data_IF_034101427600
#
_entry.id   IF_034101427600
#
_cell.length_a   1.000
_cell.length_b   1.000
_cell.length_c   1.000
_cell.angle_alpha   90.00
_cell.angle_beta   90.00
_cell.angle_gamma   90.00
#
_symmetry.space_group_name_H-M   'P 1'
#
loop_
_entity.id
_entity.type
_entity.pdbx_description
1 polymer ?
#
# COMPACT_ATOMS: atom_id res chain seq x y z
N UNK A 1 -9.42 13.58 -31.90
CA UNK A 1 -9.21 14.96 -30.33
C UNK A 1 -8.74 13.57 -29.09
N UNK A 2 -8.83 12.58 -28.92
CA UNK A 2 -8.05 11.95 -27.71
C UNK A 2 -6.26 12.34 -28.10
N UNK A 3 -5.67 11.77 -28.86
CA UNK A 3 -4.63 12.61 -29.56
C UNK A 3 -3.84 14.02 -29.23
N UNK A 4 -5.30 14.76 -29.29
CA UNK A 4 -4.79 16.45 -28.70
C UNK A 4 -4.75 16.67 -27.27
N UNK A 5 -5.40 15.30 -26.65
CA UNK A 5 -5.88 15.98 -25.17
C UNK A 5 -4.22 15.24 -24.45
N UNK A 6 -4.14 14.12 -24.99
CA UNK A 6 -2.60 13.21 -24.52
C UNK A 6 -1.65 14.30 -25.05
N UNK A 7 -0.91 14.79 -25.84
CA UNK A 7 -0.55 16.19 -26.39
C UNK A 7 -0.17 16.90 -25.02
N UNK A 8 -1.43 17.44 -24.66
CA UNK A 8 -1.36 18.33 -23.90
C UNK A 8 -0.97 18.21 -22.29
N UNK A 9 -1.58 17.10 -22.06
CA UNK A 9 -1.11 16.19 -20.89
C UNK A 9 0.56 15.71 -20.57
N UNK A 10 1.02 15.34 -21.82
CA UNK A 10 2.34 15.57 -22.11
C UNK A 10 3.09 16.79 -21.92
N UNK A 11 3.08 17.43 -22.42
CA UNK A 11 3.22 19.08 -22.53
C UNK A 11 3.82 19.79 -21.06
N UNK A 12 2.04 19.58 -20.29
CA UNK A 12 2.16 20.13 -18.93
C UNK A 12 2.60 18.90 -17.99
N UNK A 13 3.17 18.00 -18.52
CA UNK A 13 4.50 17.19 -17.43
C UNK A 13 5.52 17.06 -17.92
N UNK A 14 6.24 17.74 -19.16
CA UNK A 14 7.05 17.96 -19.46
C UNK A 14 7.90 19.15 -18.65
N UNK A 15 6.76 20.21 -17.80
CA UNK A 15 7.18 21.47 -17.07
C UNK A 15 7.43 21.37 -15.79
N UNK A 16 7.31 19.57 -15.39
CA UNK A 16 6.85 19.68 -13.81
C UNK A 16 8.00 18.94 -13.39
N UNK A 17 8.64 17.31 -13.71
CA UNK A 17 9.81 16.88 -13.30
C UNK A 17 10.64 15.53 -13.94
N UNK A 18 11.34 15.57 -14.00
CA UNK A 18 12.02 14.76 -14.90
C UNK A 18 12.07 13.36 -14.88
N UNK A 19 11.51 13.09 -13.74
CA UNK A 19 11.08 12.17 -13.29
C UNK A 19 10.00 11.29 -13.70
N UNK A 20 8.72 12.41 -13.97
CA UNK A 20 7.54 12.09 -14.71
C UNK A 20 7.43 11.86 -16.38
N UNK A 21 8.92 12.54 -16.54
CA UNK A 21 8.64 12.42 -17.84
C UNK A 21 9.70 11.30 -18.43
N UNK A 22 10.73 11.05 -17.64
CA UNK A 22 11.66 9.45 -17.66
C UNK A 22 10.21 8.40 -17.86
N UNK A 23 9.02 8.33 -16.56
CA UNK A 23 8.11 7.38 -16.97
C UNK A 23 7.29 7.29 -17.53
N UNK A 24 6.31 8.65 -17.93
CA UNK A 24 5.59 8.73 -19.06
C UNK A 24 6.48 7.90 -20.43
N UNK A 25 7.75 8.62 -20.76
CA UNK A 25 8.30 8.37 -22.02
C UNK A 25 8.82 6.52 -22.20
N UNK A 26 8.80 5.95 -20.46
CA UNK A 26 8.93 4.42 -20.85
C UNK A 26 7.91 4.00 -21.10
N UNK A 27 6.42 4.43 -21.34
CA UNK A 27 5.12 3.89 -21.89
C UNK A 27 5.40 3.21 -23.10
N UNK A 28 5.20 1.74 -23.18
CA UNK A 28 5.32 1.18 -24.81
C UNK A 28 3.94 1.59 -25.55
N UNK A 29 2.87 1.71 -24.84
CA UNK A 29 1.35 2.04 -25.04
C UNK A 29 0.83 2.76 -24.29
N UNK A 30 -0.63 3.34 -24.77
CA UNK A 30 -1.21 4.42 -24.09
C UNK A 30 -1.76 3.76 -22.64
N UNK A 31 -2.38 2.25 -23.69
CA UNK A 31 -2.60 1.23 -22.23
C UNK A 31 -1.67 1.15 -20.97
N UNK A 32 -0.23 0.75 -21.24
CA UNK A 32 0.43 1.13 -20.46
C UNK A 32 0.78 2.01 -19.39
N UNK A 33 0.51 3.28 -19.57
CA UNK A 33 0.28 4.51 -19.20
C UNK A 33 -1.12 4.75 -18.51
N UNK A 34 -2.09 4.16 -18.70
CA UNK A 34 -3.50 4.27 -18.11
C UNK A 34 -3.16 3.10 -16.95
N UNK A 35 -2.72 1.76 -17.29
CA UNK A 35 -2.66 0.63 -16.18
C UNK A 35 -1.60 1.08 -15.33
N UNK A 36 -0.79 2.12 -15.48
CA UNK A 36 0.35 2.22 -14.41
C UNK A 36 1.42 1.39 -14.74
N UNK A 37 1.70 0.62 -15.76
CA UNK A 37 2.73 -0.03 -16.08
C UNK A 37 4.22 0.83 -16.81
N UNK A 38 4.51 1.50 -16.72
CA UNK A 38 5.74 2.61 -17.62
C UNK A 38 6.96 1.76 -16.85
N UNK A 39 7.57 1.35 -17.27
CA UNK A 39 9.02 1.31 -17.06
C UNK A 39 10.46 2.40 -16.86
N UNK A 40 10.11 2.97 -15.85
CA UNK A 40 10.52 4.49 -15.90
C UNK A 40 11.91 4.89 -14.93
N UNK A 41 12.13 3.67 -14.26
CA UNK A 41 13.29 3.73 -13.81
C UNK A 41 13.96 2.46 -13.64
N UNK A 42 15.17 2.41 -14.12
CA UNK A 42 16.26 1.07 -13.32
C UNK A 42 15.20 -0.54 -13.45
N UNK A 43 14.11 -0.60 -14.29
CA UNK A 43 13.70 -1.87 -13.93
C UNK A 43 14.61 -2.48 -15.03
N UNK A 44 14.82 -3.77 -14.89
CA UNK A 44 15.11 -4.78 -15.59
C UNK A 44 13.99 -5.23 -16.74
N UNK A 45 15.22 -6.19 -17.84
CA UNK A 45 13.63 -6.32 -19.29
C UNK A 45 12.61 -7.32 -18.56
N UNK A 46 11.81 -6.17 -18.62
CA UNK A 46 10.56 -7.65 -18.38
C UNK A 46 10.58 -8.78 -19.24
N UNK A 47 11.34 -9.80 -18.90
CA UNK A 47 11.22 -11.50 -19.97
C UNK A 47 9.66 -11.51 -20.33
N UNK A 48 9.76 -12.05 -21.31
CA UNK A 48 8.95 -12.56 -22.06
C UNK A 48 7.93 -13.77 -21.17
N UNK A 49 7.57 -13.57 -19.72
CA UNK A 49 6.26 -14.22 -19.30
C UNK A 49 7.09 -15.79 -18.49
N UNK A 50 8.69 -15.89 -18.91
CA UNK A 50 9.07 -16.67 -18.37
C UNK A 50 10.03 -16.27 -17.33
N UNK A 51 9.23 -17.04 -15.75
CA UNK A 51 9.58 -16.34 -14.49
C UNK A 51 11.16 -16.73 -14.62
N UNK A 52 11.63 -15.16 -15.15
CA UNK A 52 13.36 -15.14 -14.93
C UNK A 52 13.35 -14.91 -12.99
N UNK A 53 13.39 -15.92 -12.00
CA UNK A 53 13.94 -15.69 -11.00
C UNK A 53 14.12 -14.43 -10.71
N UNK A 54 13.10 -14.15 -9.79
CA UNK A 54 12.77 -13.06 -8.59
C UNK A 54 13.99 -13.62 -7.97
N UNK A 55 15.37 -13.19 -7.60
CA UNK A 55 16.60 -12.94 -6.83
C UNK A 55 16.29 -12.83 -5.41
N UNK A 56 15.26 -13.46 -4.70
CA UNK A 56 14.88 -12.45 -3.09
C UNK A 56 16.35 -13.16 -2.70
N UNK A 57 17.30 -13.46 -3.09
CA UNK A 57 18.69 -13.93 -2.10
C UNK A 57 19.85 -12.81 -2.38
N UNK A 58 19.54 -11.55 -3.72
CA UNK A 58 19.95 -10.53 -4.01
C UNK A 58 19.02 -9.32 -3.02
N UNK A 59 17.98 -9.22 -2.46
CA UNK A 59 17.10 -8.38 -1.74
C UNK A 59 17.29 -9.05 -0.17
N UNK A 60 18.33 -10.19 -0.16
CA UNK A 60 17.98 -10.34 1.28
C UNK A 60 17.12 -10.95 2.18
N UNK A 61 15.75 -10.85 1.49
CA UNK A 61 14.73 -11.02 2.79
C UNK A 61 14.54 -12.25 2.94
N UNK A 62 14.48 -12.62 4.26
CA UNK A 62 14.30 -13.68 5.06
C UNK A 62 12.60 -14.23 5.16
N UNK A 63 12.50 -15.41 4.74
CA UNK A 63 11.11 -15.72 5.25
C UNK A 63 10.60 -15.46 6.23
N UNK A 64 9.34 -15.00 6.95
CA UNK A 64 8.70 -14.44 7.83
C UNK A 64 8.29 -15.91 8.14
N UNK A 65 8.39 -15.44 9.51
CA UNK A 65 7.63 -16.24 10.93
C UNK A 65 6.64 -15.73 11.71
N UNK A 66 5.63 -16.93 12.74
CA UNK A 66 4.26 -16.18 12.94
C UNK A 66 3.22 -16.53 11.77
N UNK A 67 2.41 -15.23 11.70
CA UNK A 67 1.38 -15.07 10.75
C UNK A 67 2.03 -14.69 9.47
N UNK A 68 3.26 -14.27 9.17
CA UNK A 68 4.13 -14.07 7.86
C UNK A 68 4.61 -15.25 7.35
N UNK A 69 4.47 -16.70 8.54
CA UNK A 69 5.15 -18.35 8.03
C UNK A 69 4.88 -18.22 6.50
N UNK A 70 5.01 -19.11 5.97
CA UNK A 70 4.79 -19.63 4.49
C UNK A 70 3.90 -20.36 4.79
N UNK A 71 3.69 -21.65 5.89
CA UNK A 71 2.65 -22.68 6.09
C UNK A 71 1.46 -22.02 6.93
N UNK A 72 1.49 -20.45 7.15
CA UNK A 72 0.52 -20.02 7.88
C UNK A 72 -0.12 -19.28 6.69
N UNK A 73 0.32 -18.72 5.79
CA UNK A 73 -0.40 -17.87 4.58
C UNK A 73 -0.55 -18.80 3.31
N UNK A 74 -0.27 -20.28 3.13
CA UNK A 74 -0.94 -20.98 1.57
C UNK A 74 -1.38 -21.44 1.79
N UNK A 75 -3.16 -21.64 3.34
CA UNK A 75 -3.93 -21.46 3.16
C UNK A 75 -4.76 -20.65 2.63
N UNK A 76 -4.72 -19.65 2.88
CA UNK A 76 -5.42 -18.63 2.15
C UNK A 76 -5.09 -18.47 0.89
N UNK A 77 -4.13 -18.66 0.22
CA UNK A 77 -3.53 -18.89 -1.60
C UNK A 77 -4.58 -19.76 -1.74
N UNK A 78 -4.41 -21.04 -1.26
CA UNK A 78 -5.09 -21.91 -1.60
C UNK A 78 -7.08 -21.55 -1.87
N UNK A 79 -7.31 -20.92 -0.96
CA UNK A 79 -8.68 -20.96 -0.90
C UNK A 79 -9.33 -19.75 -1.95
N UNK A 80 -8.23 -18.77 -2.34
CA UNK A 80 -8.50 -17.94 -3.11
C UNK A 80 -7.92 -18.63 -4.78
N UNK A 81 -8.33 -19.76 -4.53
CA UNK A 81 -7.86 -20.62 -6.00
C UNK A 81 -6.23 -20.33 -6.83
N UNK A 82 -5.52 -19.91 -6.49
CA UNK A 82 -4.39 -19.85 -6.84
C UNK A 82 -3.93 -21.12 -7.43
N UNK A 83 -2.67 -21.45 -8.67
CA UNK A 83 -2.66 -22.88 -9.09
C UNK A 83 -1.17 -22.90 -8.03
N UNK A 84 -0.56 -22.15 -7.71
CA UNK A 84 0.57 -22.66 -6.98
C UNK A 84 0.95 -21.75 -5.09
N UNK A 85 0.04 -22.12 -4.61
CA UNK A 85 -0.47 -21.52 -3.35
C UNK A 85 1.04 -21.38 -2.63
N UNK A 86 2.06 -22.59 -2.24
CA UNK A 86 2.82 -22.29 -1.66
C UNK A 86 3.91 -21.29 -2.40
N UNK A 87 4.45 -21.32 -3.70
CA UNK A 87 5.42 -20.24 -4.13
C UNK A 87 4.09 -18.74 -3.67
N UNK A 88 3.20 -18.64 -3.66
CA UNK A 88 2.91 -17.51 -3.47
C UNK A 88 2.96 -16.97 -1.90
N UNK A 89 2.85 -18.00 -1.10
CA UNK A 89 2.75 -17.97 0.06
C UNK A 89 4.51 -17.80 0.38
N UNK A 90 5.04 -17.94 0.13
CA UNK A 90 6.81 -17.59 -0.37
C UNK A 90 7.01 -16.47 -0.31
N UNK A 91 6.38 -15.76 -1.77
CA UNK A 91 6.41 -14.76 -2.14
C UNK A 91 5.65 -13.53 -1.00
N UNK A 92 4.18 -13.92 -0.30
CA UNK A 92 4.11 -12.51 0.51
C UNK A 92 4.64 -13.00 1.99
N UNK A 93 5.43 -13.83 2.35
CA UNK A 93 6.00 -14.08 3.62
C UNK A 93 7.06 -13.65 3.46
N UNK A 94 7.82 -13.14 2.63
CA UNK A 94 8.76 -12.26 2.53
C UNK A 94 8.32 -10.56 2.27
N UNK A 95 7.33 -10.57 1.83
CA UNK A 95 6.55 -8.91 2.08
C UNK A 95 6.58 -8.53 3.14
N UNK A 96 5.66 -9.50 4.07
CA UNK A 96 4.90 -9.31 4.93
C UNK A 96 6.10 -9.33 6.12
N UNK A 97 7.17 -10.00 6.26
CA UNK A 97 8.17 -9.87 6.99
C UNK A 97 8.99 -8.58 6.95
N UNK A 98 9.07 -7.81 5.95
CA UNK A 98 9.66 -6.85 5.34
C UNK A 98 8.55 -5.44 6.29
N UNK A 99 7.36 -5.86 5.69
CA UNK A 99 6.91 -4.56 6.09
C UNK A 99 6.42 -4.91 7.60
N UNK A 100 6.31 -5.47 8.36
CA UNK A 100 5.63 -5.55 9.15
C UNK A 100 6.31 -6.82 10.53
N UNK A 101 7.34 -7.44 10.07
CA UNK A 101 7.75 -8.27 11.05
C UNK A 101 6.80 -9.12 11.52
N UNK A 102 6.11 -10.07 10.94
CA UNK A 102 5.13 -10.34 11.73
C UNK A 102 3.85 -9.69 12.50
N UNK A 103 3.99 -8.70 12.61
CA UNK A 103 3.02 -7.42 13.25
C UNK A 103 2.01 -7.33 12.93
N UNK A 104 0.86 -7.97 13.19
CA UNK A 104 -0.71 -7.49 12.21
C UNK A 104 -1.09 -6.06 13.00
N UNK A 105 -0.07 -5.59 13.76
CA UNK A 105 -0.74 -4.39 14.18
C UNK A 105 0.81 -3.26 13.96
N UNK A 106 1.39 -3.98 12.74
CA UNK A 106 2.58 -2.28 12.70
C UNK A 106 1.65 -1.59 11.76
N UNK A 107 2.22 -0.55 11.95
CA UNK A 107 1.45 0.86 11.62
C UNK A 107 2.19 2.04 11.31
N UNK A 108 2.50 2.17 10.01
CA UNK A 108 2.99 3.42 9.58
C UNK A 108 1.98 5.27 9.61
N UNK A 109 2.68 5.59 10.47
CA UNK A 109 2.11 7.23 10.95
C UNK A 109 2.85 8.10 10.07
N UNK A 110 3.98 7.92 9.12
CA UNK A 110 4.46 9.14 8.55
C UNK A 110 3.91 10.06 7.94
N UNK A 111 2.41 9.98 7.26
CA UNK A 111 1.58 10.98 7.38
C UNK A 111 1.34 12.01 7.93
N UNK A 112 0.43 11.62 9.28
CA UNK A 112 0.53 12.74 9.90
C UNK A 112 1.93 13.05 10.84
N UNK A 113 2.94 12.90 10.33
CA UNK A 113 3.74 13.62 10.95
C UNK A 113 4.55 14.70 9.84
N UNK A 114 3.58 14.21 8.86
CA UNK A 114 4.38 14.82 7.42
C UNK A 114 5.66 14.17 6.65
N UNK A 115 5.85 13.05 7.20
CA UNK A 115 7.24 12.95 6.54
C UNK A 115 6.73 12.27 5.23
N UNK A 116 5.52 11.14 4.89
CA UNK A 116 5.09 10.79 3.60
C UNK A 116 3.79 10.81 3.43
N UNK A 117 3.05 10.55 1.95
CA UNK A 117 1.94 10.02 1.92
C UNK A 117 1.28 8.61 2.66
N UNK A 118 2.02 7.74 3.04
CA UNK A 118 1.68 6.67 3.49
C UNK A 118 1.20 6.84 4.73
N UNK A 119 -0.39 5.95 4.90
CA UNK A 119 -0.96 5.85 5.71
C UNK A 119 -1.38 4.26 5.76
N UNK A 120 -0.19 3.46 6.45
CA UNK A 120 -0.33 2.20 6.42
C UNK A 120 -0.59 1.45 7.49
N UNK A 121 -1.45 0.19 7.40
CA UNK A 121 -1.57 -0.43 8.44
C UNK A 121 -1.17 -2.52 8.17
N UNK A 122 -1.14 -3.48 9.45
CA UNK A 122 -1.50 -4.03 9.28
C UNK A 122 0.19 -4.76 8.90
N UNK A 123 -0.13 -6.54 8.43
CA UNK A 123 1.16 -7.39 7.87
C UNK A 123 1.93 -6.86 7.35
N UNK A 124 1.18 -6.54 5.76
CA UNK A 124 1.33 -6.34 4.13
C UNK A 124 1.33 -4.53 4.43
N UNK A 125 1.56 -3.91 5.44
CA UNK A 125 1.74 -2.19 5.25
C UNK A 125 0.59 -1.69 4.11
N UNK A 126 -0.40 -2.03 3.81
CA UNK A 126 -1.63 -1.79 3.33
C UNK A 126 -2.06 -0.39 3.56
N UNK A 127 -1.76 0.68 2.27
CA UNK A 127 -2.09 2.05 2.29
C UNK A 127 -3.34 1.98 2.43
N UNK A 128 -3.80 2.42 3.53
CA UNK A 128 -5.38 3.58 3.92
C UNK A 128 -5.91 4.75 2.88
N UNK A 129 -5.17 5.72 2.27
CA UNK A 129 -5.65 6.89 1.26
C UNK A 129 -6.34 5.87 0.17
N UNK A 130 -5.61 5.26 -0.63
CA UNK A 130 -6.57 4.92 -1.74
C UNK A 130 -7.75 4.06 -1.51
N UNK A 131 -8.13 3.95 -0.02
CA UNK A 131 -8.67 2.70 0.30
C UNK A 131 -9.67 2.96 1.01
N UNK A 132 -9.54 4.13 1.52
CA UNK A 132 -10.73 4.33 2.77
C UNK A 132 -11.15 5.91 2.64
N UNK A 133 -12.03 5.83 1.40
CA UNK A 133 -12.30 7.57 0.73
C UNK A 133 -13.30 8.24 1.73
N UNK A 134 -12.90 9.43 2.01
CA UNK A 134 -13.68 10.21 3.33
C UNK A 134 -12.80 10.24 4.72
N UNK A 135 -12.14 9.90 4.75
CA UNK A 135 -11.34 9.55 6.08
C UNK A 135 -10.10 10.62 6.17
N UNK A 136 -9.53 11.07 4.85
CA UNK A 136 -8.30 11.99 4.67
C UNK A 136 -8.56 13.45 3.90
N UNK A 137 -7.47 14.10 4.05
CA UNK A 137 -7.78 15.45 3.47
C UNK A 137 -6.35 15.83 3.34
N UNK A 138 -6.41 16.46 1.74
CA UNK A 138 -4.81 17.00 2.10
C UNK A 138 -4.67 18.31 2.86
N UNK A 139 -3.11 19.07 2.63
CA UNK A 139 -2.49 19.93 3.39
C UNK A 139 -3.42 21.47 2.82
N UNK A 140 -4.52 21.31 1.83
CA UNK A 140 -5.16 22.62 1.94
C UNK A 140 -6.99 22.20 2.74
N UNK A 141 -7.17 21.46 3.03
CA UNK A 141 -8.31 20.49 3.74
C UNK A 141 -9.07 20.63 2.54
N UNK A 142 -8.73 19.87 1.12
CA UNK A 142 -9.62 19.57 0.56
C UNK A 142 -9.75 17.77 0.86
N UNK A 143 -10.64 17.09 0.56
CA UNK A 143 -11.26 15.76 1.02
C UNK A 143 -10.75 15.19 -0.28
N UNK A 144 -10.35 13.70 0.33
CA UNK A 144 -9.80 12.59 -0.63
C UNK A 144 -10.84 11.91 -1.39
N UNK A 145 -11.94 12.41 -1.49
CA UNK A 145 -13.41 12.20 -2.01
C UNK A 145 -13.81 13.44 -3.20
N UNK A 146 -12.79 14.55 -2.88
CA UNK A 146 -12.89 15.72 -4.20
C UNK A 146 -11.75 15.16 -5.38
N UNK A 147 -12.36 15.55 -6.44
CA UNK A 147 -11.75 16.04 -7.87
C UNK A 147 -10.33 16.76 -7.82
N UNK A 148 -10.34 17.42 -6.64
CA UNK A 148 -9.17 18.54 -6.75
C UNK A 148 -8.24 18.02 -5.46
N UNK A 149 -8.68 17.17 -5.10
CA UNK A 149 -7.82 16.05 -3.88
C UNK A 149 -6.21 16.05 -4.17
N UNK A 150 -5.28 16.20 -3.89
CA UNK A 150 -3.87 16.68 -3.99
C UNK A 150 -2.35 15.58 -2.48
N UNK A 151 -2.60 14.17 -2.40
CA UNK A 151 -2.08 13.78 -1.22
C UNK A 151 -0.55 14.32 -1.49
N UNK A 152 -0.42 15.18 -1.93
CA UNK A 152 1.24 15.66 -2.34
C UNK A 152 1.17 17.42 -2.09
N UNK A 153 0.43 17.26 -1.17
CA UNK A 153 0.09 18.84 -1.35
C UNK A 153 1.19 19.36 -0.15
N UNK A 154 1.56 20.71 0.05
CA UNK A 154 2.19 20.80 1.54
C UNK A 154 1.21 22.21 2.15
N UNK A 155 1.47 22.38 3.16
CA UNK A 155 0.79 23.61 3.95
C UNK A 155 1.99 24.87 3.41
N UNK A 156 1.93 25.63 3.80
CA UNK A 156 2.60 26.90 4.29
C UNK A 156 3.63 27.16 4.49
N UNK A 157 3.87 26.05 5.03
CA UNK A 157 5.13 25.65 6.03
C UNK A 157 5.84 24.70 4.85
N UNK A 158 5.55 24.28 3.88
CA UNK A 158 5.88 23.43 3.08
C UNK A 158 5.95 21.63 3.89
N UNK A 159 5.24 21.47 4.73
CA UNK A 159 5.16 20.09 5.36
C UNK A 159 3.89 19.62 5.19
N UNK A 160 4.03 18.45 4.66
CA UNK A 160 3.17 17.79 3.72
C UNK A 160 2.03 16.94 4.91
N UNK A 161 1.41 17.49 4.99
CA UNK A 161 0.29 16.76 6.08
C UNK A 161 -0.87 16.07 5.66
N UNK A 162 -1.47 14.76 5.87
CA UNK A 162 -2.53 14.19 5.64
C UNK A 162 -2.88 14.20 6.96
N UNK A 163 -4.50 14.99 6.69
CA UNK A 163 -5.24 14.99 8.14
C UNK A 163 -6.43 14.35 8.44
N UNK A 164 -6.19 13.42 9.01
CA UNK A 164 -7.82 12.48 9.47
C UNK A 164 -9.13 13.18 9.62
N UNK A 165 -9.95 13.33 8.80
CA UNK A 165 -11.11 14.15 8.98
C UNK A 165 -11.98 13.51 9.83
N UNK A 166 -12.37 12.12 9.57
CA UNK A 166 -13.32 11.20 10.26
C UNK A 166 -12.51 10.02 10.62
N UNK A 167 -11.67 10.35 11.97
CA UNK A 167 -11.45 8.89 12.86
C UNK A 167 -12.51 7.74 12.43
N UNK A 168 -13.73 7.86 13.08
CA UNK A 168 -14.83 6.90 13.21
C UNK A 168 -14.59 6.20 11.43
N UNK A 169 -14.84 6.69 10.72
CA UNK A 169 -14.94 6.15 9.18
C UNK A 169 -13.35 5.51 8.79
N UNK A 170 -12.39 6.12 9.12
CA UNK A 170 -11.13 5.36 8.88
C UNK A 170 -10.73 3.96 10.34
N UNK A 171 -11.29 4.04 11.23
CA UNK A 171 -11.25 2.64 12.16
C UNK A 171 -12.66 2.04 11.45
N UNK A 172 -13.63 2.11 11.26
CA UNK A 172 -14.51 1.05 9.89
C UNK A 172 -13.90 0.65 9.08
N UNK A 173 -13.47 1.79 8.23
CA UNK A 173 -12.68 1.24 7.30
C UNK A 173 -11.33 0.02 6.89
N UNK A 174 -10.76 0.45 7.91
CA UNK A 174 -9.41 -0.10 8.49
C UNK A 174 -10.22 -1.23 9.17
N UNK A 175 -11.22 -1.26 10.17
CA UNK A 175 -11.55 -2.60 11.02
C UNK A 175 -12.13 -3.76 9.48
N UNK A 176 -12.90 -2.93 8.41
CA UNK A 176 -13.14 -3.59 7.03
C UNK A 176 -12.32 -4.37 6.43
N UNK A 177 -11.55 -3.57 6.12
CA UNK A 177 -10.51 -3.99 5.27
C UNK A 177 -8.77 -4.64 5.90
N UNK A 178 -8.20 -4.26 6.55
CA UNK A 178 -7.02 -4.65 7.25
C UNK A 178 -6.97 -3.90 9.24
N UNK A 179 -7.75 -5.34 9.47
CA UNK A 179 -7.98 -4.99 11.09
C UNK A 179 -6.87 -4.73 11.71
N UNK A 180 -6.88 -3.22 12.39
CA UNK A 180 -6.12 -2.53 13.37
C UNK A 180 -6.22 -3.11 14.66
N UNK A 181 -5.49 -3.80 15.65
CA UNK A 181 -5.47 -4.25 16.43
C UNK A 181 -4.69 -3.64 18.09
N UNK A 182 -4.81 -4.07 18.70
CA UNK A 182 -4.41 -3.54 20.19
C UNK A 182 -3.13 -2.95 20.38
N UNK A 183 -2.25 -3.12 19.63
CA UNK A 183 -0.94 -2.31 19.93
C UNK A 183 -1.12 -1.00 19.30
N UNK A 184 -1.46 -0.48 17.87
CA UNK A 184 -1.48 0.54 17.27
C UNK A 184 -2.68 1.35 17.95
N UNK A 185 -3.00 1.04 18.98
CA UNK A 185 -4.17 1.25 19.87
C UNK A 185 -3.54 2.65 20.29
N UNK A 186 -2.32 2.13 21.08
CA UNK A 186 -1.84 3.37 22.34
C UNK A 186 -1.48 4.80 20.84
N UNK A 187 -0.58 4.36 19.54
CA UNK A 187 -0.62 5.44 19.05
C UNK A 187 -1.82 6.09 18.59
N UNK A 188 -2.94 5.28 17.60
CA UNK A 188 -4.33 6.10 17.23
C UNK A 188 -4.81 6.67 18.68
N UNK A 189 -4.93 6.38 19.74
CA UNK A 189 -5.62 7.18 21.48
C UNK A 189 -4.75 8.02 21.45
N UNK A 190 -3.48 8.49 21.22
CA UNK A 190 -2.56 9.34 21.68
C UNK A 190 -2.72 10.51 19.95
N UNK A 191 -3.73 10.24 18.91
CA UNK A 191 -3.96 11.00 17.83
C UNK A 191 -5.44 11.41 18.11
N UNK A 192 -6.28 10.43 18.94
CA UNK A 192 -7.79 10.68 19.44
C UNK A 192 -8.10 12.19 19.95
N UNK A 193 -9.06 12.66 19.46
CA UNK A 193 -9.77 14.49 19.42
C UNK A 193 -10.04 14.13 21.23
N UNK A 194 -9.85 15.09 21.57
CA UNK A 194 -10.64 15.28 22.88
C UNK A 194 -12.03 14.70 23.73
N UNK A 195 -12.11 13.78 24.03
CA UNK A 195 -13.27 13.40 24.59
C UNK A 195 -13.39 12.09 23.54
N UNK A 196 -12.93 11.69 22.57
CA UNK A 196 -13.22 10.35 22.12
C UNK A 196 -12.71 9.03 23.10
N UNK A 197 -13.50 7.99 23.17
CA UNK A 197 -13.25 7.14 24.00
C UNK A 197 -12.28 5.97 23.11
N UNK A 198 -11.45 5.36 23.67
CA UNK A 198 -10.61 4.80 23.42
C UNK A 198 -10.76 3.31 23.08
N UNK A 199 -9.62 3.32 22.40
CA UNK A 199 -9.85 1.46 21.56
C UNK A 199 -9.30 0.89 22.18
N UNK A 200 -10.62 -0.37 22.71
CA UNK A 200 -10.44 -1.23 23.65
C UNK A 200 -8.81 -2.73 23.09
N UNK A 201 -8.31 -3.09 24.12
CA UNK A 201 -7.46 -3.85 23.36
C UNK A 201 -7.88 -5.19 23.23
N UNK A 202 -7.39 -5.99 22.04
CA UNK A 202 -7.88 -7.01 22.14
C UNK A 202 -7.30 -8.37 22.24
N UNK A 203 -8.49 -9.20 22.59
CA UNK A 203 -8.30 -10.64 22.51
C UNK A 203 -6.99 -11.37 21.89
N UNK A 204 -6.48 -12.31 22.48
CA UNK A 204 -5.83 -13.61 21.08
C UNK A 204 -6.52 -13.85 20.19
N UNK A 205 -8.03 -14.40 20.49
CA UNK A 205 -8.49 -14.44 19.03
C UNK A 205 -9.05 -13.50 18.49
N UNK A 206 -9.68 -12.38 18.68
CA UNK A 206 -9.64 -11.28 17.91
C UNK A 206 -8.06 -10.88 17.19
N UNK A 207 -6.73 -10.80 17.54
CA UNK A 207 -5.91 -10.51 17.12
C UNK A 207 -5.80 -11.42 16.17
N UNK A 208 -6.22 -13.05 15.85
CA UNK A 208 -5.81 -13.69 14.97
C UNK A 208 -6.81 -13.55 14.14
N UNK A 209 -8.37 -13.42 14.23
CA UNK A 209 -9.15 -13.15 13.60
C UNK A 209 -9.09 -11.54 12.50
N UNK A 210 -8.17 -10.74 13.04
CA UNK A 210 -7.85 -9.55 12.56
C UNK A 210 -6.71 -9.65 11.44
N UNK A 211 -5.54 -10.67 11.78
CA UNK A 211 -4.36 -11.15 11.16
C UNK A 211 -4.72 -12.04 9.88
N UNK A 212 -5.75 -12.84 10.46
CA UNK A 212 -6.46 -13.17 9.01
C UNK A 212 -7.17 -12.87 7.89
N UNK A 213 -7.98 -11.66 8.41
CA UNK A 213 -8.72 -10.77 7.58
C UNK A 213 -7.95 -10.08 6.80
N UNK A 214 -6.40 -9.49 7.20
CA UNK A 214 -5.78 -9.28 6.62
C UNK A 214 -4.75 -9.68 5.35
N UNK A 215 -4.55 -10.93 5.17
CA UNK A 215 -3.93 -11.88 5.21
C UNK A 215 -5.17 -12.30 3.62
N UNK A 216 -6.27 -12.18 3.89
CA UNK A 216 -7.45 -12.35 2.39
C UNK A 216 -7.50 -11.46 2.21
N UNK A 217 -7.37 -10.05 2.18
CA UNK A 217 -7.39 -9.09 1.80
C UNK A 217 -6.85 -8.62 0.85
N UNK A 218 -5.14 -8.80 1.65
CA UNK A 218 -3.96 -8.97 0.68
C UNK A 218 -4.04 -10.07 -0.57
N UNK A 219 -4.48 -11.53 -0.38
CA UNK A 219 -4.46 -12.49 -1.21
C UNK A 219 -5.64 -12.29 -2.27
N UNK A 220 -6.87 -11.63 -1.96
CA UNK A 220 -7.45 -10.99 -2.88
C UNK A 220 -7.15 -9.72 -3.66
N UNK A 221 -6.69 -8.62 -3.22
CA UNK A 221 -5.58 -7.75 -4.52
C UNK A 221 -4.70 -8.39 -5.04
N UNK A 222 -3.78 -9.34 -4.64
CA UNK A 222 -2.57 -9.92 -5.31
C UNK A 222 -3.40 -10.84 -6.56
N UNK A 223 -4.77 -11.25 -6.20
CA UNK A 223 -5.32 -11.96 -7.41
C UNK A 223 -5.38 -11.54 -8.22
N UNK A 224 -6.85 -10.08 -7.60
CA UNK A 224 -7.49 -9.11 -9.02
C UNK A 224 -6.19 -8.38 -9.89
N UNK A 225 -5.15 -7.89 -8.81
CA UNK A 225 -4.20 -6.86 -9.79
C UNK A 225 -3.43 -8.00 -10.47
N UNK A 226 -2.90 -9.25 -10.76
CA UNK A 226 -2.10 -10.34 -10.80
C UNK A 226 -0.80 -9.75 -10.80
N UNK A 227 -0.89 -8.84 -9.34
CA UNK A 227 0.67 -8.69 -9.40
C UNK A 227 1.00 -8.19 -7.49
N UNK A 228 2.15 -8.09 -7.25
CA UNK A 228 2.82 -7.84 -6.55
C UNK A 228 2.88 -6.35 -5.69
N UNK A 229 2.79 -5.43 -6.84
CA UNK A 229 3.00 -3.85 -7.08
C UNK A 229 2.11 -3.36 -6.72
N UNK A 230 2.06 -2.11 -5.87
CA UNK A 230 2.88 -1.53 -5.53
C UNK A 230 2.48 -1.57 -4.07
N UNK A 231 2.90 -2.19 -3.03
CA UNK A 231 2.27 -2.52 -1.08
C UNK A 231 3.04 -1.44 -0.84
N UNK A 232 4.16 -0.73 -1.31
CA UNK A 232 4.81 0.30 -0.39
C UNK A 232 5.13 1.51 -1.46
N UNK A 233 4.55 2.77 -1.59
CA UNK A 233 5.04 3.86 -2.80
C UNK A 233 6.41 3.98 -2.76
N UNK A 234 7.37 3.43 -1.68
CA UNK A 234 8.87 4.09 -1.63
C UNK A 234 9.49 2.82 -2.44
N UNK A 235 10.61 3.37 -3.55
CA UNK A 235 11.62 3.76 -4.68
C UNK A 235 12.98 2.55 -3.47
N UNK A 236 12.32 1.16 -3.21
CA UNK A 236 13.19 0.10 -2.92
C UNK A 236 13.33 -0.76 -3.93
N UNK A 237 14.27 -0.91 -4.43
CA UNK A 237 14.86 -1.70 -5.38
C UNK A 237 14.88 -3.66 -4.96
N UNK A 238 13.51 -3.73 -4.24
CA UNK A 238 12.82 -5.17 -4.61
C UNK A 238 11.32 -4.74 -4.37
N UNK A 239 11.12 -4.45 -5.68
CA UNK A 239 9.78 -5.40 -6.34
C UNK A 239 9.35 -6.19 -6.22
N UNK A 240 8.49 -6.91 -6.05
CA UNK A 240 8.21 -8.29 -6.34
C UNK A 240 7.44 -8.20 -7.47
N UNK A 241 7.76 -8.59 -8.34
CA UNK A 241 6.72 -8.65 -9.42
C UNK A 241 5.89 -10.35 -9.93
#
# INVERSE_FOLDING_TARGET
KLGFWLRQIQLSLNSAFSQTHSYISSCPSLEHFLLGQCAGGNVRQVGDGTDTDFDYDTCGLKLGTGYCAPEYLAPFFAEEGFENPELEAEKASRICQRESGSSPYAFNSNCLTGRSVDYSVGLFQINMLPRCPGSFRDAHGVPDTDPDYNPFARDENGLQICTITNQLRLNECALSKVAIGSYAQNIINAYLPPGAEPVPQDTLEEEKIKADNNIRYMVHLRKSWNSWQPWSTGPGNCNIE
#
